data_IF_608968541533
#
_entry.id   IF_608968541533
#
_cell.length_a   1.000
_cell.length_b   1.000
_cell.length_c   1.000
_cell.angle_alpha   90.00
_cell.angle_beta   90.00
_cell.angle_gamma   90.00
#
_symmetry.space_group_name_H-M   'P 1'
#
loop_
_entity.id
_entity.type
_entity.pdbx_description
1 polymer ?
#
# COMPACT_ATOMS: atom_id res chain seq x y z
N UNK A 1 -25.56 1.69 -14.13
CA UNK A 1 -23.99 2.22 -14.47
C UNK A 1 -23.08 2.63 -13.85
N UNK A 2 -22.36 2.01 -13.61
CA UNK A 2 -21.06 2.48 -12.98
C UNK A 2 -20.64 3.18 -13.70
N UNK A 3 -20.70 4.72 -12.95
CA UNK A 3 -19.85 6.03 -13.65
C UNK A 3 -17.82 5.45 -13.46
N UNK A 4 -17.12 4.87 -14.38
CA UNK A 4 -15.77 4.44 -14.52
C UNK A 4 -14.80 5.62 -15.17
N UNK A 5 -14.16 6.55 -14.40
CA UNK A 5 -12.36 7.02 -14.38
C UNK A 5 -11.36 6.08 -14.38
N UNK A 6 -11.67 5.90 -15.99
CA UNK A 6 -9.78 5.21 -16.15
C UNK A 6 -8.84 6.17 -16.72
N UNK A 7 -7.44 5.33 -16.11
CA UNK A 7 -6.43 6.28 -16.28
C UNK A 7 -5.17 5.05 -16.10
N UNK A 8 -3.88 5.59 -16.74
CA UNK A 8 -2.70 5.03 -16.61
C UNK A 8 -1.60 5.41 -16.03
N UNK A 9 -0.53 4.18 -15.44
CA UNK A 9 0.58 4.94 -15.74
C UNK A 9 1.57 3.79 -16.16
N UNK A 10 2.44 4.52 -17.03
CA UNK A 10 2.94 4.44 -18.25
C UNK A 10 4.90 4.23 -17.33
N UNK A 11 5.56 3.47 -17.59
CA UNK A 11 6.68 4.19 -17.09
C UNK A 11 7.82 4.35 -18.73
N UNK A 12 8.63 5.30 -18.75
CA UNK A 12 9.51 5.07 -19.84
C UNK A 12 10.41 4.63 -20.34
N UNK A 13 10.60 4.14 -19.11
CA UNK A 13 11.82 2.68 -18.61
C UNK A 13 11.28 1.82 -18.06
N UNK A 14 10.96 0.41 -18.61
CA UNK A 14 10.10 -0.92 -17.51
C UNK A 14 11.57 -1.06 -16.47
N UNK A 15 10.84 -0.96 -15.16
CA UNK A 15 11.91 -1.53 -14.35
C UNK A 15 12.05 -3.45 -13.89
N UNK A 16 13.46 -3.57 -14.12
CA UNK A 16 13.61 -4.89 -13.65
C UNK A 16 13.46 -5.58 -12.24
N UNK A 17 12.55 -6.84 -12.17
CA UNK A 17 12.52 -6.81 -11.13
C UNK A 17 13.14 -7.36 -10.31
N UNK A 18 13.75 -7.10 -8.87
CA UNK A 18 14.90 -7.85 -8.00
C UNK A 18 14.74 -8.51 -6.63
N UNK A 19 15.30 -8.80 -5.94
CA UNK A 19 15.04 -9.51 -4.44
C UNK A 19 14.79 -8.32 -3.99
N UNK A 20 13.73 -7.85 -2.73
CA UNK A 20 13.93 -6.88 -2.01
C UNK A 20 12.13 -6.42 -2.85
N UNK A 21 12.09 -6.58 -4.37
CA UNK A 21 10.33 -5.95 -4.74
C UNK A 21 9.23 -6.20 -5.00
N UNK A 22 8.84 -6.37 -3.79
CA UNK A 22 7.64 -6.91 -3.51
C UNK A 22 6.01 -6.29 -3.89
N UNK A 23 6.41 -4.75 -3.50
CA UNK A 23 4.84 -3.78 -3.74
C UNK A 23 5.42 -2.98 -4.80
N UNK A 24 4.61 -2.02 -5.85
CA UNK A 24 4.36 -0.79 -5.75
C UNK A 24 3.77 0.17 -4.99
N UNK A 25 4.49 0.94 -4.32
CA UNK A 25 3.59 1.91 -3.34
C UNK A 25 3.41 3.06 -4.06
N UNK A 26 1.79 3.15 -4.10
CA UNK A 26 1.39 4.22 -5.08
C UNK A 26 0.84 5.60 -4.28
N UNK A 27 1.27 6.55 -3.76
CA UNK A 27 -0.05 7.68 -2.63
C UNK A 27 -0.80 8.10 -3.47
N UNK A 28 -2.54 8.04 -3.54
CA UNK A 28 -3.42 8.33 -3.94
C UNK A 28 -3.94 9.45 -2.98
N UNK A 29 -5.05 9.96 -3.73
CA UNK A 29 -5.39 11.58 -3.32
C UNK A 29 -6.70 11.20 -4.29
N UNK A 30 -7.92 10.93 -3.62
CA UNK A 30 -9.10 10.63 -4.39
C UNK A 30 -10.32 11.98 -3.76
N UNK A 31 -10.44 12.91 -4.41
CA UNK A 31 -11.15 13.63 -4.09
C UNK A 31 -12.70 13.44 -4.37
N UNK A 32 -13.45 13.21 -3.37
CA UNK A 32 -14.99 12.99 -3.46
C UNK A 32 -15.81 12.70 -2.27
N UNK A 33 -16.87 13.38 -2.97
CA UNK A 33 -17.81 14.25 -1.46
C UNK A 33 -18.72 12.98 -0.92
N UNK A 34 -19.20 12.32 -2.30
CA UNK A 34 -20.50 11.20 -2.48
C UNK A 34 -20.25 10.27 -1.43
N UNK A 35 -19.05 9.74 -0.94
CA UNK A 35 -18.19 8.44 -0.43
C UNK A 35 -17.13 8.46 0.67
N UNK A 36 -17.21 8.31 1.48
CA UNK A 36 -16.06 8.05 2.26
C UNK A 36 -15.21 7.31 1.65
N UNK A 37 -15.26 6.04 0.60
CA UNK A 37 -14.37 5.20 0.12
C UNK A 37 -15.31 5.05 -0.65
N UNK A 38 -13.68 4.72 -2.05
CA UNK A 38 -14.04 4.57 -3.53
C UNK A 38 -12.63 2.84 -3.52
N UNK A 39 -13.49 1.99 -4.19
CA UNK A 39 -12.88 1.23 -4.58
C UNK A 39 -12.33 1.42 -6.28
N UNK A 40 -11.03 1.35 -5.96
CA UNK A 40 -9.78 1.44 -7.52
C UNK A 40 -9.05 -0.15 -7.81
N UNK A 41 -9.70 -0.23 -9.04
CA UNK A 41 -9.06 -1.62 -9.72
C UNK A 41 -8.05 -1.36 -10.36
N UNK A 42 -7.36 -2.30 -10.56
CA UNK A 42 -6.15 -2.13 -11.27
C UNK A 42 -5.35 -3.29 -12.23
N UNK A 43 -5.06 -2.96 -13.26
CA UNK A 43 -5.22 -3.90 -14.33
C UNK A 43 -3.54 -3.86 -14.73
N UNK A 44 -3.12 -4.74 -14.80
CA UNK A 44 -1.51 -4.99 -15.76
C UNK A 44 -1.18 -4.05 -16.92
N UNK A 45 -0.17 -4.09 -17.35
CA UNK A 45 0.11 -2.53 -18.17
C UNK A 45 -0.59 -3.35 -19.38
N UNK A 46 0.00 -4.55 -19.99
CA UNK A 46 -0.08 -5.61 -20.90
C UNK A 46 -1.32 -5.66 -21.57
N UNK A 47 -2.55 -5.86 -20.57
CA UNK A 47 -3.73 -6.27 -20.82
C UNK A 47 -4.95 -6.00 -22.02
N UNK A 48 -4.80 -6.56 -22.74
CA UNK A 48 -5.87 -6.30 -23.84
C UNK A 48 -7.22 -6.64 -23.30
N UNK A 49 -7.77 -7.29 -22.58
CA UNK A 49 -9.14 -7.56 -22.47
C UNK A 49 -9.05 -7.54 -21.29
N UNK A 50 -10.53 -7.19 -20.75
CA UNK A 50 -11.45 -6.76 -19.61
C UNK A 50 -11.76 -7.88 -18.54
N UNK A 51 -12.04 -9.13 -19.12
CA UNK A 51 -12.10 -10.46 -17.98
C UNK A 51 -11.18 -11.23 -18.22
N UNK A 52 -10.32 -11.60 -17.17
CA UNK A 52 -8.89 -12.34 -16.84
C UNK A 52 -9.49 -14.22 -17.50
N UNK A 53 -10.46 -13.98 -16.17
CA UNK A 53 -11.01 -15.81 -15.90
C UNK A 53 -12.28 -15.47 -15.70
N UNK A 54 -13.06 -15.92 -15.84
CA UNK A 54 -14.37 -16.16 -15.67
C UNK A 54 -15.22 -15.58 -14.24
N UNK A 55 -15.58 -14.54 -14.11
CA UNK A 55 -15.37 -13.80 -13.25
C UNK A 55 -14.90 -12.41 -12.72
N UNK A 56 -13.49 -12.98 -13.06
CA UNK A 56 -12.41 -12.05 -12.72
C UNK A 56 -12.19 -10.75 -13.85
N UNK A 57 -12.34 -9.70 -13.27
CA UNK A 57 -12.19 -8.33 -14.54
C UNK A 57 -10.97 -7.03 -13.75
N UNK A 58 -10.62 -7.74 -12.99
CA UNK A 58 -9.29 -6.37 -12.80
C UNK A 58 -7.98 -7.54 -11.60
N UNK A 59 -7.13 -7.44 -11.92
CA UNK A 59 -5.59 -7.87 -11.15
C UNK A 59 -5.86 -8.15 -9.68
N UNK A 60 -5.95 -6.57 -8.89
CA UNK A 60 -6.21 -5.84 -7.91
C UNK A 60 -7.29 -4.73 -8.10
N UNK A 61 -8.36 -4.76 -6.28
CA UNK A 61 -8.51 -3.85 -5.77
C UNK A 61 -8.07 -3.50 -4.67
N UNK A 62 -8.32 -2.15 -4.43
CA UNK A 62 -7.90 -1.62 -2.87
C UNK A 62 -9.33 -0.81 -2.81
N UNK A 63 -9.58 -0.42 -1.59
CA UNK A 63 -10.77 0.42 -1.25
C UNK A 63 -9.89 1.82 -0.64
N UNK A 64 -10.25 2.82 -1.40
CA UNK A 64 -9.21 4.05 -0.81
C UNK A 64 -10.24 4.95 -0.07
N UNK A 65 -9.76 5.45 1.03
CA UNK A 65 -10.60 6.79 1.87
C UNK A 65 -10.33 7.83 0.95
N UNK A 66 -11.72 8.33 0.87
CA UNK A 66 -11.48 9.55 0.17
C UNK A 66 -11.53 10.96 0.32
N UNK A 67 -10.85 12.18 0.08
CA UNK A 67 -10.39 13.10 0.50
C UNK A 67 -9.40 13.10 1.45
N UNK A 68 -8.52 12.46 1.46
CA UNK A 68 -7.17 12.15 2.44
C UNK A 68 -6.28 10.95 1.41
N UNK A 69 -4.44 11.22 1.54
CA UNK A 69 -3.40 10.92 1.15
C UNK A 69 -3.62 9.30 1.58
N UNK A 70 -3.45 8.48 1.04
CA UNK A 70 -3.10 7.12 1.30
C UNK A 70 -2.66 6.20 0.41
N UNK A 71 -1.48 5.18 1.11
CA UNK A 71 -0.45 4.56 -0.11
C UNK A 71 -1.04 2.89 0.02
N UNK A 72 -1.52 2.98 -1.14
CA UNK A 72 -1.59 2.06 -1.54
C UNK A 72 -0.62 1.25 -2.36
N UNK A 73 -0.79 -0.46 -2.21
CA UNK A 73 0.71 -1.68 -2.43
C UNK A 73 0.17 -2.50 -3.24
N UNK A 74 0.35 -2.20 -4.36
CA UNK A 74 0.47 -3.27 -5.68
C UNK A 74 1.17 -4.32 -5.78
N UNK A 75 0.74 -5.50 -5.52
CA UNK A 75 1.65 -6.69 -5.81
C UNK A 75 2.39 -6.73 -6.92
N UNK A 76 4.04 -6.45 -6.66
CA UNK A 76 4.98 -7.01 -8.09
C UNK A 76 4.46 -8.39 -8.92
N UNK A 77 4.21 -9.09 -8.02
CA UNK A 77 3.64 -10.41 -8.70
C UNK A 77 2.41 -10.93 -9.51
N UNK A 78 1.80 -9.62 -9.36
CA UNK A 78 0.77 -9.29 -10.42
C UNK A 78 0.67 -8.02 -11.30
N UNK A 79 1.70 -7.46 -10.94
CA UNK A 79 2.26 -6.50 -12.57
C UNK A 79 3.40 -6.34 -12.93
N UNK A 80 3.83 -7.56 -12.82
CA UNK A 80 5.55 -7.51 -13.06
C UNK A 80 5.09 -8.49 -14.39
N UNK A 81 5.62 -8.71 -15.58
CA UNK A 81 5.60 -9.37 -16.92
C UNK A 81 6.89 -9.92 -17.40
N UNK A 82 7.07 -10.82 -17.71
CA UNK A 82 8.96 -11.41 -17.90
C UNK A 82 9.71 -10.33 -17.11
N UNK A 83 9.37 -10.59 -15.72
CA UNK A 83 10.61 -10.17 -14.92
C UNK A 83 10.51 -8.53 -14.96
N UNK A 84 9.69 -7.83 -14.90
CA UNK A 84 9.39 -5.97 -15.46
C UNK A 84 7.91 -5.80 -15.27
N UNK A 85 8.20 -4.26 -14.63
CA UNK A 85 7.31 -3.89 -14.51
C UNK A 85 7.22 -2.37 -15.48
N UNK A 86 6.49 -2.39 -16.64
CA UNK A 86 6.33 -1.41 -17.49
C UNK A 86 5.18 0.09 -17.17
N UNK A 87 4.30 -0.37 -16.11
CA UNK A 87 3.19 0.23 -15.27
C UNK A 87 2.38 -0.69 -14.98
N UNK A 88 1.24 0.20 -15.32
CA UNK A 88 -0.38 -0.34 -14.30
C UNK A 88 -1.20 0.59 -15.33
N UNK A 89 -2.62 0.47 -15.15
CA UNK A 89 -3.83 0.97 -15.69
C UNK A 89 -4.84 0.95 -14.57
N UNK A 90 -5.44 1.76 -13.97
CA UNK A 90 -6.52 1.74 -12.88
C UNK A 90 -7.72 2.27 -13.38
N UNK A 91 -8.83 2.08 -12.53
CA UNK A 91 -9.90 2.70 -12.81
C UNK A 91 -10.99 2.53 -11.26
N UNK A 92 -11.43 4.22 -10.89
CA UNK A 92 -12.31 4.58 -10.18
C UNK A 92 -13.30 4.21 -10.81
N UNK A 93 -14.08 3.49 -9.76
CA UNK A 93 -15.53 3.55 -10.03
C UNK A 93 -16.63 4.03 -8.81
N UNK A 94 -16.99 5.09 -9.45
CA UNK A 94 -18.20 5.61 -8.71
C UNK A 94 -19.96 5.33 -9.20
N UNK A 95 -20.52 5.52 -7.91
CA UNK A 95 -21.87 4.88 -7.70
C UNK A 95 -22.93 6.26 -8.15
N UNK A 96 -22.91 7.41 -8.24
CA UNK A 96 -23.35 8.70 -8.91
C UNK A 96 -22.89 9.25 -9.26
N UNK A 97 -23.41 10.22 -10.28
CA UNK A 97 -23.10 11.30 -11.34
C UNK A 97 -21.96 11.83 -10.80
N UNK A 98 -21.47 11.89 -9.88
CA UNK A 98 -20.42 13.09 -8.91
C UNK A 98 -19.56 12.56 -9.50
N UNK A 99 -18.47 13.28 -9.86
CA UNK A 99 -16.60 13.44 -10.65
C UNK A 99 -16.12 12.96 -9.55
N UNK A 100 -15.34 11.86 -9.06
CA UNK A 100 -14.13 11.97 -8.74
C UNK A 100 -12.83 12.51 -9.32
N UNK A 101 -11.91 13.28 -8.67
CA UNK A 101 -10.86 13.67 -8.87
C UNK A 101 -10.03 13.06 -8.10
N UNK A 102 -8.66 12.88 -9.43
CA UNK A 102 -7.46 11.56 -9.01
C UNK A 102 -6.08 12.21 -8.47
N UNK A 103 -5.85 12.32 -7.53
CA UNK A 103 -4.09 12.99 -7.68
C UNK A 103 -3.23 11.35 -6.82
N UNK A 104 -2.13 11.79 -8.05
CA UNK A 104 -1.07 10.24 -7.36
C UNK A 104 0.31 11.49 -7.21
N UNK A 105 0.80 10.78 -6.53
CA UNK A 105 2.55 11.19 -5.54
C UNK A 105 3.22 10.07 -5.28
N UNK A 106 4.18 10.29 -4.91
CA UNK A 106 5.46 9.23 -4.62
C UNK A 106 5.19 7.85 -4.87
N UNK A 107 5.23 7.53 -6.49
CA UNK A 107 5.65 6.15 -6.48
C UNK A 107 6.93 5.55 -6.30
N UNK A 108 6.90 4.29 -5.50
CA UNK A 108 8.14 3.65 -5.53
C UNK A 108 8.27 2.06 -5.05
N UNK A 109 9.42 1.27 -5.50
CA UNK A 109 8.90 0.10 -5.36
C UNK A 109 9.56 -0.75 -4.06
N UNK A 110 8.49 -0.96 -2.75
CA UNK A 110 8.99 -1.49 -1.97
C UNK A 110 9.09 -3.38 -1.54
N UNK A 111 10.03 -3.59 -0.07
CA UNK A 111 10.20 -5.19 0.27
C UNK A 111 8.73 -5.44 0.97
N UNK A 112 7.78 -4.23 1.58
CA UNK A 112 6.71 -4.78 2.19
C UNK A 112 5.65 -3.69 1.88
N UNK A 113 5.15 -4.62 2.67
CA UNK A 113 3.02 -3.38 2.65
C UNK A 113 3.27 -2.12 3.83
N UNK A 114 3.95 -1.39 3.84
CA UNK A 114 3.54 -0.63 5.22
C UNK A 114 4.88 0.01 5.38
N UNK A 115 5.66 0.12 6.91
CA UNK A 115 7.13 0.15 7.39
C UNK A 115 7.81 -0.12 7.66
N UNK A 116 8.79 -0.28 7.48
CA UNK A 116 9.90 -1.26 7.50
C UNK A 116 11.31 -0.38 8.41
N UNK A 117 11.59 -1.21 10.01
CA UNK A 117 12.53 -0.35 10.58
C UNK A 117 13.45 -1.55 10.75
N UNK A 118 14.82 -0.98 10.02
CA UNK A 118 15.98 -2.18 10.75
C UNK A 118 16.44 -1.42 12.10
N UNK A 119 16.46 -2.63 12.76
CA UNK A 119 16.86 -2.03 14.67
C UNK A 119 18.29 -2.28 14.57
N UNK A 120 18.90 -2.92 13.97
CA UNK A 120 21.02 -3.34 13.88
C UNK A 120 21.16 -3.66 15.43
N UNK A 121 20.43 -4.12 15.99
CA UNK A 121 20.83 -4.80 17.41
C UNK A 121 19.87 -3.64 18.79
N UNK A 122 18.92 -2.64 17.61
CA UNK A 122 18.14 -2.17 18.86
C UNK A 122 16.96 -2.83 19.00
N UNK A 123 16.40 -2.45 20.01
CA UNK A 123 15.13 -2.91 20.63
C UNK A 123 14.11 -2.02 20.53
N UNK A 124 12.80 -2.40 20.25
CA UNK A 124 11.83 -2.00 19.85
C UNK A 124 10.56 -2.41 21.44
N UNK A 125 9.68 -1.48 21.71
CA UNK A 125 9.28 -1.47 23.28
C UNK A 125 7.95 -0.50 22.97
N UNK A 126 6.87 -1.01 23.18
CA UNK A 126 5.59 -0.09 24.09
C UNK A 126 5.20 -0.22 24.89
N UNK A 127 4.92 0.98 25.58
CA UNK A 127 4.45 1.78 26.67
C UNK A 127 3.16 0.33 27.32
N UNK A 128 3.06 -0.25 28.12
CA UNK A 128 2.16 -0.88 28.56
C UNK A 128 0.66 0.04 29.12
N UNK A 129 -0.70 -0.92 29.20
CA UNK A 129 -1.52 0.19 29.72
C UNK A 129 -2.41 1.32 28.66
N UNK A 130 -2.41 1.21 27.55
CA UNK A 130 -3.59 1.96 26.96
C UNK A 130 -4.65 0.56 26.85
N UNK A 131 -6.10 1.02 27.46
CA UNK A 131 -7.14 0.06 26.94
C UNK A 131 -7.82 0.92 25.54
N UNK A 132 -8.00 -0.16 24.47
CA UNK A 132 -8.34 0.05 23.32
C UNK A 132 -7.00 1.24 22.32
N UNK A 133 -5.74 0.29 22.51
CA UNK A 133 -5.04 0.74 22.37
C UNK A 133 -4.92 0.32 20.36
N UNK A 134 -5.39 1.99 19.57
CA UNK A 134 -5.11 1.19 18.22
C UNK A 134 -4.50 1.18 17.48
N UNK A 135 -3.36 0.89 18.24
CA UNK A 135 -2.47 -0.23 17.02
C UNK A 135 -2.49 -1.77 17.14
N UNK A 136 -3.74 -2.55 17.01
CA UNK A 136 -3.88 -3.36 17.22
C UNK A 136 -2.95 -4.91 17.55
N UNK A 137 -2.75 -4.59 18.41
CA UNK A 137 -1.40 -4.89 19.90
C UNK A 137 -2.18 -5.67 20.70
N UNK A 138 -3.19 -7.16 20.07
CA UNK A 138 -4.20 -7.63 20.98
C UNK A 138 -3.10 -8.57 22.05
N UNK A 139 -1.93 -8.30 22.51
CA UNK A 139 -1.00 -8.79 23.76
C UNK A 139 -0.63 -7.49 24.54
N UNK A 140 -1.81 -7.72 25.39
CA UNK A 140 -1.47 -6.74 26.61
C UNK A 140 -0.50 -6.85 27.19
N UNK A 141 0.71 -7.42 26.96
CA UNK A 141 2.28 -7.49 27.56
C UNK A 141 3.03 -6.29 26.68
N UNK A 142 3.86 -6.00 27.36
CA UNK A 142 5.17 -5.39 26.59
C UNK A 142 5.62 -5.65 25.94
N UNK A 143 5.51 -6.05 24.28
CA UNK A 143 6.82 -6.83 23.72
C UNK A 143 7.79 -6.52 23.46
N UNK A 144 8.95 -7.06 23.59
CA UNK A 144 10.39 -6.42 23.35
C UNK A 144 10.41 -7.43 22.49
N UNK A 145 10.82 -6.15 21.08
CA UNK A 145 11.17 -7.26 19.62
C UNK A 145 13.09 -6.81 19.62
N UNK A 146 13.30 -8.24 19.63
CA UNK A 146 14.69 -8.43 19.24
C UNK A 146 15.13 -9.20 18.13
N UNK A 147 14.56 -8.79 17.11
CA UNK A 147 14.52 -9.35 15.54
C UNK A 147 15.15 -8.05 15.06
N UNK A 148 16.29 -8.65 14.23
CA UNK A 148 16.84 -7.27 13.34
C UNK A 148 16.04 -6.13 12.63
N UNK A 149 14.67 -6.40 12.06
CA UNK A 149 14.26 -6.01 11.65
C UNK A 149 12.53 -5.53 12.24
N UNK A 150 11.48 -4.55 12.52
CA UNK A 150 10.22 -4.33 12.46
C UNK A 150 9.87 -4.05 11.42
N UNK A 151 8.18 -4.77 11.66
CA UNK A 151 7.62 -4.43 10.09
C UNK A 151 6.02 -4.00 10.77
N UNK A 152 6.03 -2.73 10.48
CA UNK A 152 4.78 -2.15 10.42
C UNK A 152 3.59 -2.62 9.33
N UNK A 153 2.30 -3.36 9.48
CA UNK A 153 2.10 -3.36 8.41
C UNK A 153 0.96 -1.95 7.96
N UNK A 154 0.61 -1.29 7.06
CA UNK A 154 0.03 -0.64 6.66
C UNK A 154 -1.63 -0.31 6.91
N UNK A 155 -2.11 0.43 7.47
CA UNK A 155 -3.60 1.21 7.83
C UNK A 155 -4.27 1.51 9.09
N UNK A 156 -3.04 1.62 10.18
CA UNK A 156 -3.82 2.08 11.51
C UNK A 156 -2.74 3.08 11.51
N UNK A 157 -3.49 4.81 11.57
CA UNK A 157 -2.76 5.84 12.42
C UNK A 157 -1.43 5.55 13.80
N UNK A 158 -0.57 5.71 13.21
CA UNK A 158 0.60 6.33 14.22
C UNK A 158 1.19 5.03 14.87
N UNK A 159 1.93 4.48 15.17
CA UNK A 159 2.66 3.96 15.98
C UNK A 159 3.35 4.66 17.01
N UNK A 160 3.47 5.28 17.64
CA UNK A 160 4.31 5.45 19.07
C UNK A 160 4.77 4.66 19.32
N UNK A 161 5.83 4.30 18.71
CA UNK A 161 7.23 3.23 19.33
C UNK A 161 7.95 3.72 19.83
N UNK A 162 8.65 3.66 20.93
CA UNK A 162 9.90 3.62 21.49
C UNK A 162 11.02 2.60 21.19
N UNK A 163 12.14 3.53 20.42
CA UNK A 163 13.09 2.48 19.42
C UNK A 163 14.35 2.79 20.36
N UNK A 164 15.17 1.77 21.05
CA UNK A 164 16.15 1.91 22.07
C UNK A 164 17.34 0.87 20.79
N UNK A 165 18.24 2.15 20.90
CA UNK A 165 19.73 1.45 20.37
C UNK A 165 20.49 1.47 21.51
N UNK A 166 21.04 -0.23 20.74
CA UNK A 166 22.40 -0.34 21.78
C UNK A 166 23.52 0.52 21.61
N UNK A 167 24.25 0.91 22.92
CA UNK A 167 25.02 1.64 22.91
C UNK A 167 26.50 1.43 22.11
N UNK A 168 27.37 2.25 21.46
CA UNK A 168 28.37 2.05 20.32
C UNK A 168 29.32 1.13 21.23
N UNK A 169 29.91 0.01 20.83
CA UNK A 169 30.83 -0.75 21.41
C UNK A 169 32.27 0.15 21.01
N UNK A 170 32.94 0.28 22.82
CA UNK A 170 33.79 0.74 22.53
C UNK A 170 35.19 0.29 22.26
#
# INVERSE_FOLDING_TARGET
>A
DMFAHAANITLNNPVTVKDGMNYVRVRFYVSYSAAESLNLRFYRSDRTNHEVETGVWFDYAADVATNGWVNVYLPVSKFAVDGQISGFKFGCFTNTGDNAEIYIDDITIVDIAGTKATLNGGTVSYPAGIPGNPFGCTDSTATTITSDSWEITGGNDYCNAMITFAAPLK
#
